data_IF_231727847983
#
_entry.id   IF_231727847983
#
_cell.length_a   1.000
_cell.length_b   1.000
_cell.length_c   1.000
_cell.angle_alpha   90.00
_cell.angle_beta   90.00
_cell.angle_gamma   90.00
#
_symmetry.space_group_name_H-M   'P 1'
#
loop_
_entity.id
_entity.type
_entity.pdbx_description
1 polymer ?
#
# COMPACT_ATOMS: atom_id res chain seq x y z
N UNK A 1 0.74 -36.47 -6.40
CA UNK A 1 -0.86 -37.25 -6.70
C UNK A 1 -1.54 -35.87 -5.47
N UNK A 2 -1.56 -36.88 -4.45
CA UNK A 2 -2.97 -35.64 -3.13
C UNK A 2 -3.23 -34.44 -3.41
N UNK A 3 -2.07 -33.53 -3.96
CA UNK A 3 -2.81 -32.21 -3.84
C UNK A 3 -2.94 -31.86 -4.83
N UNK A 4 -3.27 -32.44 -6.09
CA UNK A 4 -3.84 -32.16 -7.50
C UNK A 4 -5.03 -32.67 -7.36
N UNK A 5 -5.50 -33.80 -6.87
CA UNK A 5 -7.17 -34.02 -6.11
C UNK A 5 -7.73 -32.94 -5.32
N UNK A 6 -6.96 -32.57 -4.59
CA UNK A 6 -7.71 -31.34 -3.55
C UNK A 6 -8.12 -29.92 -4.50
N UNK A 7 -7.45 -29.76 -5.53
CA UNK A 7 -7.64 -28.51 -6.05
C UNK A 7 -8.93 -28.67 -6.82
N UNK A 8 -8.96 -30.01 -7.75
CA UNK A 8 -10.12 -30.16 -8.47
C UNK A 8 -11.56 -30.07 -7.77
N UNK A 9 -11.31 -30.97 -6.64
CA UNK A 9 -12.13 -30.91 -5.35
C UNK A 9 -12.73 -29.83 -5.00
N UNK A 10 -11.83 -29.08 -4.68
CA UNK A 10 -12.45 -27.40 -4.05
C UNK A 10 -13.04 -26.88 -5.55
N UNK A 11 -12.57 -26.71 -6.89
CA UNK A 11 -13.00 -26.16 -8.30
C UNK A 11 -14.64 -26.56 -8.15
N UNK A 12 -14.68 -27.90 -8.13
CA UNK A 12 -15.78 -28.59 -8.17
C UNK A 12 -17.06 -27.70 -6.99
N UNK A 13 -16.49 -28.00 -5.91
CA UNK A 13 -17.50 -27.33 -5.08
C UNK A 13 -17.73 -26.05 -5.25
N UNK A 14 -16.84 -24.76 -5.64
CA UNK A 14 -17.26 -23.51 -5.94
C UNK A 14 -18.22 -23.61 -7.38
N UNK A 15 -18.38 -24.00 -8.26
CA UNK A 15 -19.20 -24.62 -9.37
C UNK A 15 -20.53 -24.84 -8.42
N UNK A 16 -20.43 -25.33 -8.10
CA UNK A 16 -21.84 -26.22 -7.41
C UNK A 16 -22.61 -24.77 -6.76
N UNK A 17 -21.84 -24.05 -5.61
CA UNK A 17 -22.30 -22.56 -5.32
C UNK A 17 -22.85 -21.82 -5.64
N UNK A 18 -21.82 -21.41 -7.13
CA UNK A 18 -22.03 -20.19 -7.97
C UNK A 18 -23.70 -20.80 -8.58
N UNK A 19 -24.11 -22.19 -9.03
CA UNK A 19 -24.98 -22.49 -9.75
C UNK A 19 -26.23 -22.20 -8.84
N UNK A 20 -25.97 -22.58 -8.01
CA UNK A 20 -27.24 -22.56 -6.28
C UNK A 20 -27.42 -20.96 -6.13
N UNK A 21 -26.34 -19.76 -6.18
CA UNK A 21 -26.64 -19.04 -6.68
C UNK A 21 -27.73 -18.06 -7.72
N UNK A 22 -27.04 -18.49 -8.40
CA UNK A 22 -28.04 -18.24 -9.76
C UNK A 22 -29.31 -18.67 -10.01
N UNK A 23 -29.56 -20.13 -9.26
CA UNK A 23 -30.92 -20.54 -9.37
C UNK A 23 -31.62 -19.90 -8.23
N UNK A 24 -31.17 -19.70 -7.30
CA UNK A 24 -31.47 -18.55 -6.13
C UNK A 24 -31.72 -17.08 -6.84
N UNK A 25 -30.88 -16.70 -7.21
CA UNK A 25 -31.67 -15.41 -7.96
C UNK A 25 -32.52 -15.28 -9.07
N UNK A 26 -32.30 -16.50 -9.91
CA UNK A 26 -33.66 -16.81 -10.83
C UNK A 26 -34.88 -16.98 -10.00
N UNK A 27 -34.95 -17.78 -8.81
CA UNK A 27 -35.70 -17.36 -7.80
C UNK A 27 -36.83 -16.35 -7.50
N UNK A 28 -35.66 -15.80 -7.02
CA UNK A 28 -35.98 -14.22 -6.52
C UNK A 28 -36.76 -13.16 -7.77
N UNK A 29 -36.13 -13.33 -8.85
CA UNK A 29 -36.90 -12.86 -10.25
C UNK A 29 -38.23 -13.09 -10.64
N UNK A 30 -38.23 -14.46 -10.36
CA UNK A 30 -39.73 -14.98 -10.11
C UNK A 30 -40.54 -14.98 -9.12
N UNK A 31 -40.11 -13.79 -8.64
CA UNK A 31 -41.04 -13.30 -7.44
C UNK A 31 -41.42 -14.64 -6.33
N UNK A 32 -41.29 -16.06 -6.36
CA UNK A 32 -41.43 -16.87 -5.37
C UNK A 32 -40.64 -17.35 -3.97
N UNK A 33 -39.55 -16.00 -4.03
CA UNK A 33 -38.52 -16.08 -2.85
C UNK A 33 -38.84 -14.57 -1.93
N UNK A 34 -39.72 -14.63 -0.92
CA UNK A 34 -39.43 -13.63 -0.46
C UNK A 34 -38.10 -13.44 0.23
N UNK A 35 -37.28 -12.19 -0.31
CA UNK A 35 -36.22 -12.40 0.69
C UNK A 35 -36.34 -11.53 1.77
N UNK A 36 -35.82 -12.02 3.21
CA UNK A 36 -35.85 -11.86 4.37
C UNK A 36 -34.86 -10.08 4.44
N UNK A 37 -35.04 -9.00 5.16
CA UNK A 37 -33.93 -8.01 5.35
C UNK A 37 -32.92 -8.87 5.91
N UNK A 38 -31.77 -8.80 5.40
CA UNK A 38 -30.70 -8.65 6.25
C UNK A 38 -30.57 -8.47 8.08
N UNK A 39 -30.25 -9.55 8.68
CA UNK A 39 -30.67 -9.37 10.25
C UNK A 39 -29.11 -9.30 10.90
N UNK A 40 -29.12 -7.69 11.55
CA UNK A 40 -28.24 -7.77 12.30
C UNK A 40 -27.93 -8.16 13.84
N UNK A 41 -26.92 -8.84 13.53
CA UNK A 41 -26.66 -9.59 15.58
C UNK A 41 -26.80 -8.63 16.31
N UNK A 42 -26.68 -7.51 16.08
CA UNK A 42 -27.09 -6.64 17.65
C UNK A 42 -28.09 -5.80 17.58
N UNK A 43 -29.18 -6.23 16.73
CA UNK A 43 -30.43 -6.16 16.65
C UNK A 43 -31.72 -6.78 16.50
N UNK A 44 -31.17 -8.19 16.68
CA UNK A 44 -32.13 -9.75 17.15
C UNK A 44 -32.42 -9.51 18.79
N UNK A 45 -31.90 -8.93 19.49
CA UNK A 45 -32.41 -8.83 21.02
C UNK A 45 -33.75 -7.73 20.36
N UNK A 46 -33.97 -6.95 20.02
CA UNK A 46 -34.95 -5.66 19.61
C UNK A 46 -36.31 -6.32 18.77
N UNK A 47 -35.49 -6.96 17.20
CA UNK A 47 -36.75 -7.64 16.64
C UNK A 47 -37.54 -8.96 18.24
N UNK A 48 -36.81 -9.64 18.72
CA UNK A 48 -37.57 -10.69 20.24
C UNK A 48 -38.66 -9.50 20.78
N UNK A 49 -38.05 -8.44 21.44
CA UNK A 49 -38.80 -7.55 21.66
C UNK A 49 -40.04 -7.12 21.28
N UNK A 50 -39.93 -6.79 20.67
CA UNK A 50 -41.09 -6.28 19.34
C UNK A 50 -41.70 -7.47 19.02
N UNK A 51 -41.53 -8.51 18.64
CA UNK A 51 -42.27 -9.80 18.53
C UNK A 51 -43.16 -10.32 19.47
N UNK A 52 -42.65 -10.28 20.78
CA UNK A 52 -42.92 -10.30 22.16
C UNK A 52 -44.08 -9.27 22.73
N UNK A 53 -44.30 -7.90 22.10
CA UNK A 53 -44.93 -7.34 22.63
C UNK A 53 -46.69 -7.00 21.04
N UNK A 54 -47.33 -7.42 22.25
CA UNK A 54 -48.42 -7.74 21.50
C UNK A 54 -49.37 -6.44 21.05
N UNK A 55 -48.83 -5.79 21.62
CA UNK A 55 -49.69 -4.26 20.74
C UNK A 55 -49.44 -3.90 19.55
N UNK A 56 -47.77 -4.10 19.16
CA UNK A 56 -46.40 -3.86 17.87
C UNK A 56 -47.27 -5.12 17.16
N UNK A 57 -47.73 -6.01 17.23
CA UNK A 57 -48.46 -7.35 16.45
C UNK A 57 -49.77 -6.92 16.26
N UNK A 58 -50.90 -6.30 16.95
CA UNK A 58 -51.75 -5.86 17.01
C UNK A 58 -52.14 -4.96 15.75
N UNK A 59 -51.03 -3.61 15.62
CA UNK A 59 -51.55 -2.38 15.19
C UNK A 59 -50.54 -3.13 13.70
N UNK A 60 -49.89 -4.11 13.72
CA UNK A 60 -49.29 -4.48 12.30
C UNK A 60 -50.64 -5.50 11.83
N UNK A 61 -51.05 -6.01 12.02
CA UNK A 61 -51.99 -6.90 11.68
C UNK A 61 -52.99 -6.13 11.49
N UNK A 62 -53.65 -4.65 12.09
CA UNK A 62 -54.23 -3.91 11.90
C UNK A 62 -54.55 -3.48 10.35
N UNK A 63 -55.38 -3.38 9.71
CA UNK A 63 -55.33 -3.09 7.92
C UNK A 63 -56.10 -1.99 8.17
N UNK A 64 -55.37 -0.27 8.28
CA UNK A 64 -55.76 1.09 8.03
C UNK A 64 -56.26 1.13 6.93
N UNK A 65 -57.24 1.30 6.45
CA UNK A 65 -58.07 1.25 5.35
C UNK A 65 -57.93 2.73 4.27
N UNK A 66 -57.79 3.43 5.06
CA UNK A 66 -57.29 5.16 4.61
C UNK A 66 -55.98 4.77 4.48
N UNK A 67 -55.06 3.93 4.84
CA UNK A 67 -53.67 3.90 4.18
C UNK A 67 -53.87 3.21 2.92
N UNK A 68 -54.42 2.00 2.63
CA UNK A 68 -54.58 1.30 1.63
C UNK A 68 -55.65 2.50 0.17
N UNK A 69 -56.39 2.80 0.45
CA UNK A 69 -57.25 3.49 0.07
C UNK A 69 -55.45 4.65 -0.60
N UNK A 70 -54.67 5.46 0.33
CA UNK A 70 -53.62 6.39 -0.36
C UNK A 70 -52.89 5.70 -1.14
N UNK A 71 -52.33 4.75 -1.18
CA UNK A 71 -51.50 3.90 -1.57
C UNK A 71 -51.83 3.64 -2.88
N UNK A 72 -53.19 2.66 -2.92
CA UNK A 72 -54.07 2.58 -4.40
C UNK A 72 -53.83 4.07 -5.27
N UNK A 73 -53.57 5.43 -4.49
CA UNK A 73 -53.83 6.51 -5.17
C UNK A 73 -52.30 7.13 -6.05
N UNK A 74 -51.29 6.30 -5.12
CA UNK A 74 -50.01 6.30 -5.62
C UNK A 74 -49.69 5.84 -6.99
N UNK A 75 -49.82 6.68 -7.92
CA UNK A 75 -49.52 5.49 -9.47
C UNK A 75 -48.04 6.15 -9.66
N UNK A 76 -47.29 5.29 -9.27
CA UNK A 76 -45.85 5.20 -9.22
C UNK A 76 -45.66 4.43 -10.44
N UNK A 77 -45.29 5.04 -11.75
CA UNK A 77 -44.97 4.47 -13.09
C UNK A 77 -43.40 4.69 -12.53
N UNK A 78 -43.06 3.06 -12.46
CA UNK A 78 -41.56 3.00 -12.80
C UNK A 78 -41.21 3.46 -14.14
N UNK A 79 -40.57 4.62 -14.57
CA UNK A 79 -40.08 4.73 -15.95
C UNK A 79 -38.79 3.91 -15.68
N UNK A 80 -39.27 2.75 -16.22
CA UNK A 80 -38.35 1.35 -16.77
C UNK A 80 -37.15 2.58 -16.81
N UNK A 81 -35.69 2.28 -16.39
CA UNK A 81 -34.57 3.42 -17.14
C UNK A 81 -34.59 2.86 -18.55
N UNK A 82 -34.86 3.94 -19.49
CA UNK A 82 -35.20 3.31 -20.86
C UNK A 82 -33.52 2.96 -21.09
N UNK A 83 -33.60 1.72 -22.12
CA UNK A 83 -32.43 0.66 -22.46
C UNK A 83 -31.56 1.57 -22.55
N UNK A 84 -30.51 1.01 -21.36
CA UNK A 84 -29.28 0.95 -20.75
C UNK A 84 -28.62 0.99 -21.97
N UNK A 85 -28.08 2.12 -22.71
CA UNK A 85 -26.86 2.18 -23.99
C UNK A 85 -25.63 1.36 -23.63
N UNK A 86 -26.13 -0.15 -23.26
CA UNK A 86 -24.42 -0.96 -22.98
C UNK A 86 -24.20 -1.04 -24.43
N UNK A 87 -23.41 -0.33 -24.98
CA UNK A 87 -22.72 -0.69 -26.35
C UNK A 87 -22.96 -1.94 -26.91
N UNK A 88 -23.34 -2.21 -27.83
CA UNK A 88 -23.37 -3.27 -28.39
C UNK A 88 -21.99 -3.96 -29.46
N UNK A 89 -21.28 -3.24 -28.92
CA UNK A 89 -19.97 -3.55 -30.09
C UNK A 89 -19.21 -4.46 -28.49
N UNK A 90 -18.96 -5.27 -28.93
CA UNK A 90 -18.27 -6.70 -28.21
C UNK A 90 -16.86 -6.10 -27.53
N UNK A 91 -16.85 -5.75 -26.19
CA UNK A 91 -15.44 -5.29 -25.60
C UNK A 91 -14.11 -6.14 -25.69
N UNK A 92 -12.88 -5.46 -25.65
CA UNK A 92 -12.09 -6.32 -26.10
C UNK A 92 -11.91 -7.53 -24.92
N UNK A 93 -11.88 -8.75 -26.16
CA UNK A 93 -12.09 -10.25 -25.68
C UNK A 93 -9.77 -9.99 -25.07
N UNK A 94 -9.10 -10.47 -24.19
CA UNK A 94 -7.68 -11.26 -24.37
C UNK A 94 -7.26 -11.78 -25.23
N UNK A 95 -8.28 -12.33 -25.87
CA UNK A 95 -7.39 -12.69 -27.73
C UNK A 95 -7.62 -11.85 -28.68
N UNK A 96 -8.40 -10.45 -28.44
CA UNK A 96 -7.99 -9.58 -28.93
C UNK A 96 -6.80 -8.88 -29.04
N UNK A 97 -6.45 -8.75 -27.98
CA UNK A 97 -5.39 -7.80 -27.25
C UNK A 97 -4.00 -8.77 -27.20
N UNK A 98 -4.35 -10.01 -27.54
CA UNK A 98 -3.22 -11.39 -28.12
C UNK A 98 -2.93 -10.85 -29.51
N UNK A 99 -3.12 -10.61 -30.45
CA UNK A 99 -3.65 -10.57 -31.66
C UNK A 99 -2.74 -9.04 -32.32
N UNK A 100 -2.70 -7.94 -31.35
CA UNK A 100 -2.20 -6.68 -31.43
C UNK A 100 -0.87 -6.28 -30.88
N UNK A 101 -0.71 -7.56 -29.86
CA UNK A 101 0.44 -7.66 -28.83
C UNK A 101 1.76 -7.17 -30.10
N UNK A 102 2.13 -7.27 -31.31
CA UNK A 102 3.01 -6.82 -31.99
C UNK A 102 2.97 -5.84 -33.29
N UNK A 103 1.42 -5.21 -32.49
CA UNK A 103 1.48 -3.91 -33.69
C UNK A 103 2.13 -2.63 -33.26
N UNK A 104 2.56 -1.77 -33.65
CA UNK A 104 3.42 -1.01 -33.28
C UNK A 104 2.69 0.26 -33.16
N UNK A 105 1.10 0.59 -33.53
CA UNK A 105 0.15 1.17 -33.32
C UNK A 105 -0.79 0.62 -31.71
N UNK A 106 -0.61 -0.07 -31.29
CA UNK A 106 -1.37 -1.02 -30.02
C UNK A 106 -0.45 -0.78 -28.97
N UNK A 107 -0.86 0.24 -27.92
CA UNK A 107 0.03 0.96 -26.90
C UNK A 107 -0.95 1.09 -26.22
N UNK A 108 -0.92 0.09 -24.28
CA UNK A 108 -1.83 0.54 -23.73
C UNK A 108 -3.18 0.12 -23.73
N UNK A 109 -3.26 -0.84 -24.67
CA UNK A 109 -5.06 -1.31 -25.25
C UNK A 109 -5.86 -0.09 -26.48
N UNK A 110 -5.04 1.06 -26.88
CA UNK A 110 -5.96 1.91 -27.77
C UNK A 110 -4.92 1.83 -28.96
N UNK A 111 -6.12 2.41 -29.85
CA UNK A 111 -5.40 2.49 -31.19
C UNK A 111 -4.73 3.98 -31.25
N UNK A 112 -3.83 4.05 -31.57
CA UNK A 112 -3.02 5.70 -31.50
C UNK A 112 -3.02 6.00 -32.87
N UNK A 113 -3.68 7.43 -33.40
CA UNK A 113 -3.51 7.73 -34.98
C UNK A 113 -2.41 8.12 -35.39
N UNK A 114 -1.68 7.97 -36.40
CA UNK A 114 -1.00 8.77 -36.74
C UNK A 114 -0.51 10.15 -37.00
N UNK A 115 0.67 10.82 -36.13
CA UNK A 115 0.86 11.97 -35.77
C UNK A 115 0.20 13.20 -36.68
N UNK A 116 0.05 12.83 -37.70
CA UNK A 116 -0.03 13.46 -39.03
C UNK A 116 -2.05 13.80 -38.82
N UNK A 117 -2.50 12.58 -38.80
CA UNK A 117 -3.79 12.78 -38.55
C UNK A 117 -4.59 12.82 -37.30
N UNK A 118 -3.67 12.89 -36.48
CA UNK A 118 -4.24 13.88 -35.22
C UNK A 118 -4.69 15.39 -35.50
N UNK A 119 -6.33 16.01 -35.40
CA UNK A 119 -6.42 17.21 -35.48
C UNK A 119 -5.73 17.91 -34.11
N UNK A 120 -5.59 19.66 -34.53
CA UNK A 120 -5.03 20.77 -33.78
C UNK A 120 -5.92 20.51 -32.68
N UNK A 121 -5.17 20.64 -31.37
CA UNK A 121 -5.79 21.05 -29.99
C UNK A 121 -6.66 19.90 -29.56
N UNK A 122 -6.16 18.48 -29.95
CA UNK A 122 -6.70 17.36 -29.31
C UNK A 122 -5.42 16.32 -29.16
N UNK A 123 -5.24 16.09 -27.78
CA UNK A 123 -4.44 15.28 -27.62
C UNK A 123 -5.27 13.44 -27.49
N UNK A 124 -3.68 12.62 -27.72
CA UNK A 124 -4.33 11.58 -27.53
C UNK A 124 -3.98 11.04 -25.34
N UNK A 125 -4.85 9.83 -24.99
CA UNK A 125 -5.06 9.45 -23.94
C UNK A 125 -3.82 9.51 -23.38
N UNK A 126 -2.61 8.55 -23.92
CA UNK A 126 -0.98 8.64 -23.41
C UNK A 126 -1.16 9.76 -23.25
N UNK A 127 -0.35 10.89 -23.87
CA UNK A 127 -0.30 12.47 -24.69
C UNK A 127 -0.47 12.88 -23.20
N UNK A 128 -2.22 13.02 -22.41
CA UNK A 128 -2.63 13.67 -21.83
C UNK A 128 -2.00 13.00 -20.28
N UNK A 129 -1.76 11.81 -19.89
CA UNK A 129 -1.39 11.24 -18.75
C UNK A 129 -0.14 11.40 -18.25
N UNK A 130 0.72 11.65 -19.35
CA UNK A 130 2.36 11.55 -19.50
C UNK A 130 2.37 13.33 -19.22
N UNK A 131 1.37 14.25 -19.47
CA UNK A 131 1.07 15.75 -19.30
C UNK A 131 1.09 16.12 -17.63
N UNK A 132 -0.58 15.02 -17.37
CA UNK A 132 -0.89 15.31 -16.26
C UNK A 132 0.12 14.92 -15.28
N UNK A 133 0.71 13.96 -15.34
CA UNK A 133 1.79 13.21 -14.77
C UNK A 133 2.64 14.13 -14.07
N UNK A 134 3.85 14.49 -15.82
CA UNK A 134 4.31 15.65 -15.10
C UNK A 134 4.06 16.89 -14.71
N UNK A 135 2.84 17.53 -14.54
CA UNK A 135 2.39 18.53 -13.89
C UNK A 135 2.31 18.47 -12.31
N UNK A 136 1.88 16.81 -12.18
CA UNK A 136 1.55 16.27 -10.91
C UNK A 136 2.95 16.38 -10.31
N UNK A 137 3.95 15.61 -10.73
CA UNK A 137 5.38 15.50 -10.04
C UNK A 137 6.27 16.71 -9.95
N UNK A 138 5.62 18.02 -10.78
CA UNK A 138 6.18 19.68 -10.53
C UNK A 138 5.46 19.99 -9.35
N UNK A 139 4.01 19.60 -8.86
CA UNK A 139 3.20 20.43 -7.77
C UNK A 139 3.98 19.99 -6.56
N UNK A 140 4.62 18.47 -6.15
CA UNK A 140 4.98 17.99 -5.39
C UNK A 140 6.29 18.72 -4.33
N UNK A 141 6.07 18.78 -3.07
CA UNK A 141 7.67 18.90 -2.38
C UNK A 141 8.59 18.24 -2.07
N UNK A 142 9.34 17.38 -2.82
CA UNK A 142 9.92 16.78 -2.49
C UNK A 142 10.96 16.98 -2.43
N UNK A 143 11.92 16.94 -0.90
CA UNK A 143 13.46 17.48 -0.89
C UNK A 143 14.43 16.64 -0.95
N UNK A 144 13.87 15.40 -1.52
CA UNK A 144 15.33 14.07 -2.25
C UNK A 144 15.87 13.98 -3.19
N UNK A 145 16.95 13.33 -3.46
CA UNK A 145 17.54 13.69 -4.77
C UNK A 145 16.90 13.00 -5.81
N UNK A 146 16.36 11.93 -5.89
CA UNK A 146 15.27 11.54 -6.89
C UNK A 146 14.29 11.92 -7.16
N UNK A 147 13.52 13.01 -6.26
CA UNK A 147 12.60 13.88 -7.04
C UNK A 147 13.32 15.19 -7.61
N UNK A 148 14.20 15.58 -7.25
CA UNK A 148 15.28 16.16 -7.99
C UNK A 148 15.20 15.99 -9.17
N UNK A 149 15.78 14.52 -9.64
CA UNK A 149 16.21 14.63 -11.15
C UNK A 149 14.93 14.28 -11.81
N UNK A 150 13.09 13.50 -11.14
CA UNK A 150 11.79 13.20 -11.63
C UNK A 150 11.21 14.81 -11.97
N UNK A 151 11.68 15.82 -11.26
CA UNK A 151 11.17 16.94 -11.76
C UNK A 151 11.87 17.65 -12.57
N UNK A 152 13.25 17.77 -12.92
CA UNK A 152 13.69 18.14 -14.04
C UNK A 152 13.09 17.36 -15.46
N UNK A 153 12.88 15.76 -15.20
CA UNK A 153 12.20 15.18 -16.39
C UNK A 153 10.73 15.54 -16.97
N UNK A 154 9.75 15.81 -15.36
CA UNK A 154 8.64 16.59 -15.52
C UNK A 154 8.50 17.99 -16.40
N UNK A 155 9.92 18.72 -16.19
CA UNK A 155 10.27 20.06 -16.88
C UNK A 155 10.04 19.74 -18.49
N UNK A 156 11.00 18.92 -18.72
CA UNK A 156 11.12 18.50 -20.13
C UNK A 156 9.92 17.63 -21.02
N UNK A 157 9.17 17.38 -20.16
CA UNK A 157 8.00 16.55 -20.74
C UNK A 157 7.11 17.80 -20.85
N UNK A 158 7.05 18.93 -19.85
CA UNK A 158 6.35 19.79 -19.91
C UNK A 158 6.56 21.06 -21.10
N UNK A 159 8.19 20.89 -21.58
CA UNK A 159 8.45 22.24 -22.36
C UNK A 159 8.64 21.72 -23.98
N UNK A 160 8.86 20.08 -23.63
CA UNK A 160 9.68 19.57 -25.36
C UNK A 160 8.42 18.79 -25.66
N UNK A 161 7.38 18.42 -25.04
CA UNK A 161 6.41 17.38 -25.45
C UNK A 161 5.80 17.53 -26.43
N UNK A 162 5.81 16.73 -27.87
CA UNK A 162 5.10 16.64 -29.04
C UNK A 162 3.68 16.97 -28.97
N UNK A 163 3.23 16.84 -28.05
CA UNK A 163 1.27 17.61 -27.91
C UNK A 163 1.09 18.92 -27.30
N UNK A 164 2.33 19.27 -26.01
CA UNK A 164 2.24 20.39 -25.54
C UNK A 164 2.61 21.48 -26.86
N UNK A 165 3.28 21.23 -27.64
CA UNK A 165 3.65 22.33 -29.17
C UNK A 165 1.94 22.34 -29.89
N UNK A 166 1.34 20.97 -30.06
CA UNK A 166 0.51 20.88 -30.75
C UNK A 166 -1.29 21.72 -30.52
N UNK A 167 -0.95 21.31 -28.98
CA UNK A 167 -2.53 21.99 -28.08
C UNK A 167 -2.17 23.31 -27.41
N UNK A 168 -3.58 24.60 -27.27
CA UNK A 168 -3.24 25.22 -26.76
C UNK A 168 -3.32 25.11 -24.81
N UNK A 169 -2.18 25.75 -24.49
CA UNK A 169 -2.10 25.83 -23.39
C UNK A 169 -3.36 26.11 -22.50
N UNK A 170 -4.15 26.74 -22.48
CA UNK A 170 -5.77 26.96 -21.94
C UNK A 170 -6.54 25.85 -21.98
N UNK A 171 -6.45 24.77 -22.70
CA UNK A 171 -6.78 23.49 -22.91
C UNK A 171 -6.49 22.67 -22.13
N UNK A 172 -4.90 22.79 -22.52
CA UNK A 172 -4.18 21.62 -21.06
C UNK A 172 -4.11 22.12 -19.51
N UNK A 173 -4.67 23.69 -19.56
CA UNK A 173 -4.98 24.16 -17.69
C UNK A 173 -6.31 23.39 -17.55
N UNK A 174 -7.25 23.12 -18.62
CA UNK A 174 -9.17 22.91 -18.26
C UNK A 174 -8.86 21.76 -17.97
N UNK A 175 -8.12 20.66 -19.15
CA UNK A 175 -7.73 19.29 -18.65
C UNK A 175 -7.47 19.11 -17.24
N UNK A 176 -6.00 19.62 -16.69
CA UNK A 176 -5.51 20.15 -15.22
C UNK A 176 -6.46 19.90 -14.48
N UNK A 177 -7.17 21.00 -14.25
CA UNK A 177 -8.06 21.36 -13.48
C UNK A 177 -9.52 19.92 -13.63
N UNK A 178 -9.95 19.81 -14.50
CA UNK A 178 -11.07 18.58 -14.50
C UNK A 178 -10.40 17.69 -14.06
N UNK A 179 -8.93 16.76 -14.74
CA UNK A 179 -8.28 15.80 -14.63
C UNK A 179 -7.67 15.07 -13.41
N UNK A 180 -8.00 16.27 -12.71
CA UNK A 180 -6.35 16.17 -11.50
C UNK A 180 -6.49 14.81 -11.19
N UNK A 181 -5.32 14.00 -11.29
CA UNK A 181 -5.31 12.57 -10.69
C UNK A 181 -5.78 12.83 -9.28
N UNK A 182 -6.59 11.79 -8.76
CA UNK A 182 -7.19 11.34 -7.60
C UNK A 182 -5.68 10.08 -7.32
N UNK A 183 -4.26 10.39 -6.69
CA UNK A 183 -3.11 9.67 -6.62
C UNK A 183 -3.42 9.24 -5.44
N UNK A 184 -3.65 7.91 -4.60
CA UNK A 184 -3.06 7.17 -3.39
C UNK A 184 -1.98 6.59 -4.18
N UNK A 185 -1.32 7.48 -3.17
CA UNK A 185 0.63 7.10 -2.93
C UNK A 185 0.58 6.22 -1.87
N UNK A 186 1.28 4.95 -1.95
CA UNK A 186 1.70 3.97 -1.65
C UNK A 186 2.97 3.80 -1.44
N UNK A 187 3.26 5.00 0.09
CA UNK A 187 5.05 5.16 0.42
C UNK A 187 5.39 3.31 0.53
N UNK A 188 6.22 3.22 -0.37
CA UNK A 188 6.78 1.99 0.26
C UNK A 188 8.48 2.15 0.51
N UNK A 189 8.76 1.40 1.83
CA UNK A 189 9.73 1.32 2.79
C UNK A 189 10.80 0.94 1.85
N UNK A 190 11.07 1.21 0.41
CA UNK A 190 12.18 0.42 0.22
C UNK A 190 13.46 0.70 0.64
N UNK A 191 14.63 -0.87 1.72
CA UNK A 191 15.68 -0.61 2.19
C UNK A 191 16.71 -1.26 1.23
N UNK A 192 18.02 -0.44 0.89
CA UNK A 192 19.15 -0.99 -0.02
C UNK A 192 19.37 -1.86 0.59
N UNK A 193 19.61 -3.08 -0.32
CA UNK A 193 19.96 -5.09 -0.49
C UNK A 193 21.03 -4.50 0.43
N UNK A 194 22.14 -3.56 0.05
CA UNK A 194 23.46 -3.58 1.16
C UNK A 194 23.14 -3.17 2.56
N UNK A 195 21.93 -2.59 2.98
CA UNK A 195 21.78 -2.50 5.01
C UNK A 195 21.08 -3.77 5.29
N UNK A 196 20.01 -4.36 4.38
CA UNK A 196 19.36 -5.58 4.52
C UNK A 196 20.75 -6.63 4.75
N UNK A 197 21.69 -6.80 4.12
CA UNK A 197 23.10 -7.77 3.88
C UNK A 197 23.38 -7.38 5.08
N UNK A 198 23.93 -6.14 5.80
CA UNK A 198 24.69 -5.76 6.61
C UNK A 198 23.49 -5.82 8.20
N UNK A 199 22.27 -6.21 7.80
CA UNK A 199 21.17 -6.22 8.97
C UNK A 199 21.18 -7.79 9.18
N UNK A 200 21.41 -8.74 8.00
CA UNK A 200 21.79 -10.18 8.16
C UNK A 200 22.56 -10.75 8.92
N UNK A 201 23.46 -10.06 8.31
CA UNK A 201 25.43 -10.40 8.85
C UNK A 201 25.63 -9.90 10.60
N UNK A 202 24.67 -9.28 10.81
CA UNK A 202 24.46 -8.75 12.02
C UNK A 202 23.53 -9.69 12.84
N UNK A 203 22.71 -10.47 12.78
CA UNK A 203 21.92 -10.92 12.56
C UNK A 203 22.21 -12.90 12.92
N UNK A 204 23.11 -12.73 12.12
CA UNK A 204 23.78 -14.03 12.33
C UNK A 204 24.99 -14.15 13.21
N UNK A 205 25.42 -12.71 13.68
CA UNK A 205 26.91 -12.76 14.20
C UNK A 205 28.24 -12.86 13.77
N UNK A 206 28.12 -12.41 12.13
CA UNK A 206 29.57 -12.39 11.35
C UNK A 206 29.87 -10.98 11.19
N UNK A 207 29.13 -10.00 11.85
CA UNK A 207 29.48 -8.58 11.82
C UNK A 207 30.22 -8.41 13.39
N UNK A 208 31.61 -8.06 12.88
CA UNK A 208 32.03 -7.10 14.72
C UNK A 208 31.78 -6.02 14.43
N UNK A 209 31.25 -6.07 15.67
CA UNK A 209 30.37 -4.89 16.40
C UNK A 209 31.31 -3.81 16.17
N UNK A 210 32.21 -3.43 16.05
CA UNK A 210 32.84 -2.37 15.90
C UNK A 210 32.80 -1.74 14.86
N UNK A 211 32.47 -2.51 13.40
CA UNK A 211 31.86 -1.92 11.94
C UNK A 211 30.83 -1.48 12.21
N UNK A 212 29.57 -1.13 12.90
CA UNK A 212 28.64 -0.74 13.31
C UNK A 212 28.43 0.96 13.69
N UNK A 213 29.51 1.71 13.84
CA UNK A 213 29.83 2.22 14.70
C UNK A 213 30.68 3.27 13.96
N UNK A 214 31.61 2.39 12.86
CA UNK A 214 32.99 3.31 12.29
C UNK A 214 32.53 4.80 11.23
N UNK A 215 31.38 4.56 10.78
CA UNK A 215 31.24 5.62 9.57
C UNK A 215 30.59 6.69 10.45
N UNK A 216 30.44 8.36 10.02
CA UNK A 216 30.61 9.69 10.49
C UNK A 216 28.96 9.83 9.52
N UNK A 217 28.64 8.40 8.84
CA UNK A 217 27.04 8.42 8.01
C UNK A 217 26.16 7.73 9.44
N UNK A 218 26.70 6.96 10.20
CA UNK A 218 25.71 6.73 11.64
C UNK A 218 25.46 7.66 12.47
N UNK A 219 26.40 8.91 12.80
CA UNK A 219 26.36 9.64 13.87
C UNK A 219 25.60 10.73 12.94
N UNK A 220 25.31 11.18 11.89
CA UNK A 220 23.96 11.89 11.40
C UNK A 220 22.73 10.94 11.53
N UNK A 221 22.86 9.49 11.15
CA UNK A 221 21.51 8.86 11.66
C UNK A 221 21.34 8.83 12.65
N UNK A 222 22.05 9.01 13.70
CA UNK A 222 21.76 9.15 15.14
C UNK A 222 21.85 10.69 15.41
N UNK A 223 22.14 11.44 15.10
CA UNK A 223 21.50 13.34 14.77
C UNK A 223 20.15 13.13 14.46
N UNK A 224 19.77 12.69 13.66
CA UNK A 224 18.10 12.36 13.17
C UNK A 224 17.47 12.15 13.90
N UNK A 225 17.53 11.07 14.75
CA UNK A 225 16.76 10.99 15.89
C UNK A 225 16.56 12.07 16.54
N UNK A 226 17.01 13.15 16.65
CA UNK A 226 17.11 14.40 17.67
C UNK A 226 17.37 15.51 16.92
N UNK A 227 16.07 15.86 16.30
CA UNK A 227 16.05 17.50 15.42
C UNK A 227 16.93 18.51 15.46
N UNK A 228 16.99 18.69 16.69
CA UNK A 228 17.26 20.21 17.67
C UNK A 228 19.15 20.23 17.12
N UNK A 229 19.71 18.99 17.52
CA UNK A 229 21.11 18.29 17.47
C UNK A 229 21.71 18.64 15.90
N UNK A 230 20.99 17.47 15.03
CA UNK A 230 20.94 17.72 13.71
C UNK A 230 21.10 19.29 12.95
N UNK A 231 20.12 20.01 13.76
CA UNK A 231 20.09 21.34 12.78
C UNK A 231 21.60 22.21 13.31
N UNK A 232 21.68 22.04 14.49
CA UNK A 232 23.24 22.44 15.27
C UNK A 232 24.56 21.83 14.53
N UNK A 233 24.22 20.77 14.06
CA UNK A 233 25.46 20.20 13.70
C UNK A 233 25.81 20.72 12.55
N UNK A 234 24.75 20.83 11.26
CA UNK A 234 24.85 21.53 10.02
C UNK A 234 25.02 22.71 10.15
N UNK A 235 24.63 22.95 10.89
CA UNK A 235 25.27 24.93 11.17
C UNK A 235 26.84 24.93 10.94
N UNK A 236 27.37 23.99 11.74
CA UNK A 236 28.36 24.15 12.19
C UNK A 236 29.54 24.21 10.68
N UNK A 237 30.49 24.66 11.03
CA UNK A 237 31.99 24.86 9.31
C UNK A 237 32.27 23.54 9.40
N UNK A 238 32.50 22.56 7.94
CA UNK A 238 33.23 21.56 7.52
C UNK A 238 34.19 20.78 8.43
N UNK A 239 35.43 21.98 8.98
CA UNK A 239 36.23 21.87 9.69
C UNK A 239 35.92 21.31 11.29
N UNK A 240 34.87 22.01 12.24
CA UNK A 240 34.26 21.51 13.34
C UNK A 240 33.51 20.47 13.39
N UNK A 241 33.01 20.30 11.71
CA UNK A 241 31.86 18.85 11.58
C UNK A 241 33.39 17.95 12.18
N UNK A 242 34.27 17.90 11.34
CA UNK A 242 35.04 17.04 11.55
C UNK A 242 35.92 16.98 12.64
N UNK A 243 36.21 17.34 13.48
CA UNK A 243 36.86 17.61 14.57
C UNK A 243 35.85 16.96 15.37
N UNK A 244 34.56 17.51 15.46
CA UNK A 244 33.67 17.10 16.69
C UNK A 244 33.35 15.33 15.91
N UNK A 245 33.52 14.68 15.22
CA UNK A 245 33.43 13.48 14.54
C UNK A 245 34.62 12.77 14.96
N UNK A 246 35.96 12.95 14.81
CA UNK A 246 37.14 12.78 15.22
C UNK A 246 36.62 12.28 16.51
N UNK A 247 36.78 13.34 17.53
CA UNK A 247 36.46 13.00 18.98
C UNK A 247 35.53 12.16 19.55
N UNK A 248 34.43 12.34 18.64
CA UNK A 248 33.34 11.40 19.39
C UNK A 248 33.90 9.86 18.77
N UNK A 249 34.44 9.83 17.58
CA UNK A 249 35.29 8.43 17.25
C UNK A 249 36.19 7.87 18.62
N UNK A 250 37.29 8.74 18.88
CA UNK A 250 38.53 8.39 19.84
C UNK A 250 37.48 8.36 21.51
N UNK A 251 36.45 9.27 21.79
CA UNK A 251 35.94 8.82 23.17
C UNK A 251 34.88 6.91 22.94
N UNK A 252 34.82 6.84 21.50
CA UNK A 252 34.03 5.95 21.48
C UNK A 252 35.12 4.29 21.60
N UNK A 253 36.61 4.20 21.08
CA UNK A 253 37.49 3.55 21.03
C UNK A 253 37.69 3.43 22.22
N UNK A 254 37.72 4.68 22.96
CA UNK A 254 38.70 4.50 24.63
C UNK A 254 37.20 3.85 25.51
N UNK A 255 36.03 4.34 25.66
CA UNK A 255 35.50 3.48 25.70
C UNK A 255 34.86 1.92 25.21
N UNK A 256 35.68 1.19 24.43
CA UNK A 256 35.34 -0.09 23.58
C UNK A 256 36.56 -0.34 24.57
N UNK A 257 38.00 0.27 24.41
CA UNK A 257 38.72 -0.58 25.19
C UNK A 257 39.01 -0.70 26.66
N UNK A 258 38.31 -0.10 27.33
CA UNK A 258 38.17 0.23 28.63
C UNK A 258 36.85 -1.04 28.73
N UNK A 259 35.85 -1.13 28.36
CA UNK A 259 35.01 -2.45 28.27
C UNK A 259 35.65 -4.03 27.72
N UNK A 260 36.27 -3.87 26.96
CA UNK A 260 37.28 -4.76 26.76
C UNK A 260 38.11 -5.69 27.89
N UNK A 261 38.36 -4.57 28.28
CA UNK A 261 39.80 -4.92 30.12
C UNK A 261 38.57 -5.26 31.07
N UNK A 262 37.34 -4.60 30.83
CA UNK A 262 36.29 -5.26 31.69
C UNK A 262 35.86 -6.34 31.52
N UNK A 263 35.85 -6.96 30.56
CA UNK A 263 35.35 -8.18 30.12
C UNK A 263 36.70 -9.06 30.28
N UNK A 264 37.78 -9.12 30.06
CA UNK A 264 38.86 -9.87 30.25
C UNK A 264 38.53 -10.04 32.28
N UNK A 265 38.66 -8.93 33.04
CA UNK A 265 38.61 -9.31 34.52
C UNK A 265 37.21 -9.97 34.84
N UNK A 266 36.13 -9.91 34.09
CA UNK A 266 35.25 -10.77 34.65
C UNK A 266 35.03 -12.15 34.22
N UNK A 267 35.52 -12.37 32.97
CA UNK A 267 36.21 -13.71 32.45
C UNK A 267 37.17 -14.49 33.66
N UNK A 268 38.12 -13.66 34.08
CA UNK A 268 39.16 -14.13 34.82
C UNK A 268 38.89 -14.67 36.12
N UNK A 269 37.78 -13.45 36.48
CA UNK A 269 36.82 -13.92 37.62
C UNK A 269 36.09 -14.86 37.58
N UNK A 270 35.70 -15.11 36.66
CA UNK A 270 34.67 -16.09 36.57
C UNK A 270 35.44 -17.72 36.49
N UNK A 271 36.68 -17.75 35.97
CA UNK A 271 37.90 -19.06 35.84
C UNK A 271 37.61 -19.35 37.42
N UNK A 272 38.33 -18.35 37.83
CA UNK A 272 38.42 -18.33 39.69
C UNK A 272 37.82 -18.88 40.07
N UNK A 273 36.34 -18.30 39.74
CA UNK A 273 35.16 -19.24 40.91
C UNK A 273 35.18 -20.70 40.12
N UNK A 274 34.96 -20.69 38.42
CA UNK A 274 34.63 -22.40 38.35
C UNK A 274 35.87 -23.09 39.14
N UNK A 275 37.66 -22.28 39.03
CA UNK A 275 38.55 -23.33 39.55
C UNK A 275 38.01 -23.63 41.15
N UNK A 276 37.49 -22.45 42.08
CA UNK A 276 37.01 -22.85 43.63
C UNK A 276 36.04 -24.02 43.68
N UNK A 277 34.67 -24.06 42.52
CA UNK A 277 34.20 -24.88 42.81
C UNK A 277 34.65 -25.72 42.50
N UNK A 278 35.39 -26.61 41.38
CA UNK A 278 36.28 -27.64 41.00
C UNK A 278 36.65 -28.11 42.37
N UNK A 279 37.60 -27.32 43.12
CA UNK A 279 38.18 -27.53 44.69
C UNK A 279 37.35 -28.08 45.86
N UNK A 280 36.35 -26.93 45.88
CA UNK A 280 35.32 -27.70 46.49
C UNK A 280 34.18 -28.77 46.17
N UNK A 281 34.04 -29.53 45.06
CA UNK A 281 33.66 -30.44 44.70
C UNK A 281 34.53 -31.64 44.97
N UNK A 282 35.89 -31.72 45.26
CA UNK A 282 37.17 -32.46 45.34
C UNK A 282 37.62 -32.44 46.94
N UNK A 283 37.40 -31.43 47.58
CA UNK A 283 37.50 -31.95 49.17
C UNK A 283 36.59 -32.24 49.45
N UNK A 284 34.54 -32.33 49.24
CA UNK A 284 33.61 -33.02 49.47
C UNK A 284 33.64 -34.12 49.36
N UNK A 285 34.27 -34.84 48.08
CA UNK A 285 34.79 -36.14 47.53
C UNK A 285 36.00 -37.37 49.02
N UNK A 286 36.24 -36.75 49.55
CA UNK A 286 37.49 -37.45 50.17
C UNK A 286 36.44 -37.14 52.07
N UNK A 287 36.05 -36.36 52.45
CA UNK A 287 35.14 -36.44 53.89
C UNK A 287 34.15 -37.43 53.57
N UNK A 288 34.19 -38.27 52.21
CA UNK A 288 33.13 -39.58 52.48
C UNK A 288 33.84 -40.95 52.64
#
# INVERSE_FOLDING_TARGET
MKRIFNIIGKNAKDTSYQNKAVKHIEEMEKGSVKVPAPKHPTEEKYYKLAQDDYKITEDINEKHTSLIENMNKLNIKSTEPGERWISTKELPTKESEWLHRNDPVWEYGFYEPIESKIPKNKLMLREALEILRARQELSEEGVTQGAIKSREDARNVLTNHKAVKRVDSLILDDIWEYFRPFERKDHQKVVSKSDLALLQDHLKGYSDQSKLTEGVKDFKKLLKRNPSAAEKFDKLEVEDQRRLSAAIVEQRSAEHDRLVKRLKDIEEMENTIEEQKTKLKESKKIDK
#
